data_IF_700336619912
#
_entry.id   IF_700336619912
#
_cell.length_a   1.000
_cell.length_b   1.000
_cell.length_c   1.000
_cell.angle_alpha   90.00
_cell.angle_beta   90.00
_cell.angle_gamma   90.00
#
_symmetry.space_group_name_H-M   'P 1'
#
loop_
_entity.id
_entity.type
_entity.pdbx_description
1 polymer ?
#
# COMPACT_ATOMS: atom_id res chain seq x y z
N UNK A 1 0.38 -11.48 -21.71
CA UNK A 1 0.31 -11.13 -20.78
C UNK A 1 -0.62 -11.42 -19.37
N UNK A 2 -0.42 -11.16 -18.48
CA UNK A 2 -0.77 -11.40 -17.16
C UNK A 2 -1.35 -11.05 -16.35
N UNK A 3 -2.74 -10.86 -15.44
CA UNK A 3 -3.48 -10.79 -15.06
C UNK A 3 -3.41 -10.86 -13.98
N UNK A 4 -3.13 -9.82 -12.17
CA UNK A 4 -2.87 -10.08 -11.01
C UNK A 4 -3.94 -9.04 -10.16
N UNK A 5 -4.93 -9.79 -9.77
CA UNK A 5 -6.12 -8.91 -9.09
C UNK A 5 -6.69 -7.69 -9.70
N UNK A 6 -6.94 -8.24 -11.35
CA UNK A 6 -7.12 -7.13 -12.01
C UNK A 6 -6.37 -6.15 -12.90
N UNK A 7 -5.18 -5.64 -12.20
CA UNK A 7 -3.87 -5.48 -12.90
C UNK A 7 -3.07 -6.30 -13.72
N UNK A 8 -2.88 -5.94 -15.24
CA UNK A 8 -2.09 -6.05 -16.18
C UNK A 8 -0.91 -5.85 -15.57
N UNK A 9 0.13 -6.93 -16.28
CA UNK A 9 1.74 -6.95 -16.39
C UNK A 9 2.15 -7.40 -17.15
N UNK A 10 2.93 -6.82 -17.74
CA UNK A 10 3.85 -7.31 -18.95
C UNK A 10 4.53 -8.64 -18.83
N UNK A 11 5.02 -9.34 -19.20
CA UNK A 11 4.91 -10.98 -19.12
C UNK A 11 6.89 -10.50 -18.39
N UNK A 12 7.45 -10.20 -19.15
CA UNK A 12 9.21 -9.71 -18.74
C UNK A 12 9.46 -9.06 -17.47
N UNK A 13 8.14 -8.37 -16.54
CA UNK A 13 8.72 -8.11 -15.64
C UNK A 13 8.54 -9.01 -14.33
N UNK A 14 10.25 -8.45 -13.55
CA UNK A 14 10.12 -9.31 -12.27
C UNK A 14 8.73 -9.56 -11.21
N UNK A 15 8.34 -10.83 -10.91
CA UNK A 15 7.32 -10.92 -9.86
C UNK A 15 7.36 -10.07 -8.55
N UNK A 16 8.22 -10.01 -7.92
CA UNK A 16 8.98 -9.36 -7.01
C UNK A 16 8.07 -7.75 -7.14
N UNK A 17 8.44 -6.71 -8.41
CA UNK A 17 8.58 -5.73 -8.61
C UNK A 17 6.84 -5.29 -8.82
N UNK A 18 6.49 -6.49 -9.50
CA UNK A 18 4.93 -6.55 -9.41
C UNK A 18 4.40 -6.36 -8.65
N UNK A 19 4.44 -7.17 -7.28
CA UNK A 19 3.95 -7.29 -6.35
C UNK A 19 3.99 -5.90 -5.11
N UNK A 20 5.07 -5.40 -5.58
CA UNK A 20 5.00 -4.11 -4.70
C UNK A 20 4.36 -2.78 -5.31
N UNK A 21 4.01 -2.81 -6.67
CA UNK A 21 2.80 -2.17 -7.28
C UNK A 21 1.21 -1.90 -6.47
N UNK A 22 1.18 -3.05 -5.72
CA UNK A 22 0.03 -3.04 -5.34
C UNK A 22 0.21 -2.09 -3.83
N UNK A 23 -0.73 -1.19 -3.41
CA UNK A 23 -1.00 -0.23 -2.01
C UNK A 23 -0.79 -1.37 -0.97
N UNK A 24 0.04 -1.41 0.17
CA UNK A 24 0.20 -2.23 1.13
C UNK A 24 0.95 -3.47 1.38
N UNK A 25 1.86 -3.80 -0.18
CA UNK A 25 2.70 -4.84 -0.02
C UNK A 25 4.26 -3.94 0.00
N UNK A 26 4.85 -4.36 0.66
CA UNK A 26 6.63 -3.56 0.22
C UNK A 26 7.22 -4.58 0.62
N UNK A 27 9.00 -4.44 0.55
CA UNK A 27 9.63 -5.40 0.39
C UNK A 27 9.50 -7.13 1.45
N UNK A 28 9.67 -6.73 2.73
CA UNK A 28 8.93 -7.72 3.50
C UNK A 28 7.71 -8.86 3.37
N UNK A 29 6.25 -7.98 3.21
CA UNK A 29 5.33 -8.43 2.65
C UNK A 29 5.70 -9.31 1.16
N UNK A 30 5.99 -9.04 0.14
CA UNK A 30 6.29 -9.59 -0.81
C UNK A 30 7.21 -10.89 -0.79
N UNK A 31 8.14 -10.72 0.11
CA UNK A 31 9.31 -11.63 0.29
C UNK A 31 8.44 -13.21 1.01
N UNK A 32 7.58 -12.52 1.80
CA UNK A 32 7.12 -13.83 2.94
C UNK A 32 6.04 -14.79 1.40
N UNK A 33 5.17 -13.17 0.78
CA UNK A 33 4.44 -14.27 -0.02
C UNK A 33 5.43 -14.96 -1.31
N UNK A 34 6.28 -14.82 -1.59
CA UNK A 34 7.07 -15.40 -2.89
C UNK A 34 7.45 -16.64 -1.93
N UNK A 35 7.90 -16.19 -0.80
CA UNK A 35 8.83 -17.67 -0.19
C UNK A 35 7.59 -18.89 0.17
N UNK A 36 6.11 -17.55 0.35
CA UNK A 36 5.16 -19.35 0.53
C UNK A 36 5.00 -19.93 -0.43
N UNK A 37 4.90 -19.70 -1.77
CA UNK A 37 4.51 -20.14 -3.04
C UNK A 37 5.63 -20.72 -4.01
N UNK A 38 6.67 -20.44 -2.48
CA UNK A 38 8.22 -21.39 -3.15
C UNK A 38 8.64 -21.01 -4.63
N UNK A 39 8.15 -19.35 -4.90
CA UNK A 39 8.99 -18.46 -6.07
C UNK A 39 9.99 -17.94 -5.85
N UNK A 40 11.08 -17.93 -6.94
CA UNK A 40 12.88 -17.32 -6.50
C UNK A 40 12.30 -15.97 -6.85
N UNK A 41 13.19 -15.52 -6.53
CA UNK A 41 13.32 -13.85 -6.40
C UNK A 41 13.43 -13.72 -8.28
N UNK A 42 13.93 -13.94 -8.90
CA UNK A 42 14.60 -13.78 -10.35
C UNK A 42 12.94 -14.08 -11.25
N UNK A 43 12.37 -14.76 -11.04
CA UNK A 43 11.00 -15.55 -11.77
C UNK A 43 10.39 -13.75 -12.54
N UNK A 44 10.02 -14.73 -13.55
CA UNK A 44 9.43 -13.30 -14.17
C UNK A 44 7.71 -13.29 -14.17
N UNK A 45 6.47 -12.24 -14.07
CA UNK A 45 5.51 -12.77 -14.37
C UNK A 45 4.85 -13.69 -15.29
N UNK A 46 5.53 -13.88 -16.64
CA UNK A 46 5.31 -14.65 -17.88
C UNK A 46 5.75 -16.24 -17.18
N UNK A 47 6.67 -16.07 -16.52
CA UNK A 47 7.04 -17.97 -16.08
C UNK A 47 5.86 -18.09 -15.13
N UNK A 48 4.94 -17.64 -14.94
CA UNK A 48 3.47 -18.19 -14.04
C UNK A 48 2.94 -19.09 -14.12
N UNK A 49 2.67 -20.21 -14.14
CA UNK A 49 1.17 -21.06 -13.96
C UNK A 49 -0.10 -20.14 -13.80
N UNK A 50 -0.86 -20.79 -14.61
CA UNK A 50 -2.09 -19.93 -14.48
C UNK A 50 -2.69 -20.73 -13.29
N UNK A 51 -2.40 -21.59 -12.36
CA UNK A 51 -2.59 -22.33 -11.59
C UNK A 51 -1.80 -21.16 -10.25
N UNK A 52 -0.90 -21.07 -10.40
CA UNK A 52 0.11 -20.36 -9.75
C UNK A 52 -0.77 -18.46 -9.54
N UNK A 53 -1.21 -18.36 -10.75
CA UNK A 53 -1.60 -16.46 -10.68
C UNK A 53 -3.09 -16.92 -9.65
N UNK A 54 -3.72 -17.97 -10.23
CA UNK A 54 -5.43 -17.86 -9.42
C UNK A 54 -4.39 -18.14 -7.99
N UNK A 55 -3.72 -18.78 -7.57
CA UNK A 55 -3.50 -18.88 -6.04
C UNK A 55 -2.64 -17.85 -5.87
N UNK A 56 -2.22 -17.18 -6.10
CA UNK A 56 -1.83 -15.96 -5.62
C UNK A 56 -2.61 -14.70 -5.70
N UNK A 57 -3.63 -14.49 -7.03
CA UNK A 57 -4.68 -13.78 -6.39
C UNK A 57 -5.40 -13.90 -5.66
N UNK A 58 -6.18 -15.48 -5.57
CA UNK A 58 -6.63 -15.51 -3.77
C UNK A 58 -5.73 -14.90 -2.78
N UNK A 59 -4.79 -15.47 -2.65
CA UNK A 59 -4.02 -14.53 -1.48
C UNK A 59 -3.75 -13.53 -1.31
N UNK A 60 -3.84 -12.76 -2.23
CA UNK A 60 -3.50 -11.43 -2.25
C UNK A 60 -5.16 -10.68 -2.06
N UNK A 61 -6.16 -11.22 -2.58
CA UNK A 61 -7.69 -11.01 -2.11
C UNK A 61 -7.92 -11.33 -0.52
N UNK A 62 -7.10 -12.08 0.15
CA UNK A 62 -7.59 -12.59 1.10
C UNK A 62 -6.74 -11.44 2.56
N UNK A 63 -5.77 -10.29 1.51
CA UNK A 63 -5.18 -9.25 1.94
C UNK A 63 -6.15 -8.37 2.68
N UNK A 64 -5.54 -7.24 3.49
CA UNK A 64 -6.42 -5.91 3.96
C UNK A 64 -5.52 -5.18 2.51
N UNK A 65 -5.26 -5.44 1.00
CA UNK A 65 -4.59 -3.85 0.55
C UNK A 65 -5.63 -2.95 -0.10
N UNK A 66 -4.89 -2.56 -1.06
CA UNK A 66 -5.60 -1.48 -1.66
C UNK A 66 -6.78 -1.01 -1.00
N UNK A 67 -7.68 -0.05 -1.76
CA UNK A 67 -8.61 0.21 -0.84
C UNK A 67 -9.11 -0.06 0.48
N UNK A 68 -9.30 -1.12 0.54
CA UNK A 68 -9.53 -1.43 2.15
C UNK A 68 -8.22 -0.92 3.40
N UNK A 69 -7.27 -0.99 2.73
CA UNK A 69 -5.82 -0.60 3.26
C UNK A 69 -6.30 1.40 3.93
N UNK A 70 -6.50 1.60 2.52
CA UNK A 70 -6.48 3.26 2.62
C UNK A 70 -7.86 3.90 3.27
N UNK A 71 -9.17 3.00 3.12
CA UNK A 71 -10.17 3.58 4.09
C UNK A 71 -9.70 2.95 5.58
N UNK A 72 -9.56 2.09 6.02
CA UNK A 72 -8.71 1.73 7.03
C UNK A 72 -7.77 2.68 7.84
N UNK A 73 -7.18 3.69 7.05
CA UNK A 73 -6.22 4.47 7.71
C UNK A 73 -6.62 5.77 7.65
N UNK A 74 -7.84 5.97 7.14
CA UNK A 74 -9.00 7.44 6.67
C UNK A 74 -9.79 7.58 7.56
N UNK A 75 -10.09 6.00 8.11
CA UNK A 75 -10.94 5.92 9.68
C UNK A 75 -10.28 6.16 10.65
N UNK A 76 -9.14 6.06 10.78
CA UNK A 76 -8.31 6.03 11.90
C UNK A 76 -7.61 7.63 11.91
N UNK A 77 -7.79 8.60 10.75
CA UNK A 77 -7.29 9.43 10.94
C UNK A 77 -8.80 10.40 11.45
N UNK A 78 -9.93 10.12 10.85
CA UNK A 78 -11.27 10.62 10.82
C UNK A 78 -11.43 10.56 12.50
N UNK A 79 -11.33 9.23 13.12
CA UNK A 79 -11.33 8.81 14.41
C UNK A 79 -11.10 9.98 15.48
N UNK A 80 -9.32 10.56 15.19
CA UNK A 80 -8.34 11.30 15.55
C UNK A 80 -8.99 12.72 15.95
N UNK A 81 -9.69 12.73 14.85
CA UNK A 81 -10.49 14.11 14.42
C UNK A 81 -11.75 14.50 15.12
N UNK A 82 -12.13 13.32 15.33
CA UNK A 82 -13.69 13.33 15.97
C UNK A 82 -13.53 13.57 17.40
N UNK A 83 -12.71 12.83 18.03
CA UNK A 83 -12.16 12.62 19.28
C UNK A 83 -11.65 13.98 19.70
N UNK A 84 -11.12 15.13 18.89
CA UNK A 84 -10.73 16.40 19.23
C UNK A 84 -8.77 16.22 19.45
N UNK A 85 -8.32 15.21 19.58
CA UNK A 85 -7.06 15.18 20.04
C UNK A 85 -5.87 15.85 18.91
N UNK A 86 -4.78 15.91 19.71
CA UNK A 86 -4.00 17.11 19.44
C UNK A 86 -3.35 16.90 18.07
N UNK A 87 -3.47 15.69 17.54
CA UNK A 87 -2.91 14.58 16.04
C UNK A 87 -4.01 15.31 15.05
N UNK A 88 -5.31 14.59 15.56
CA UNK A 88 -6.75 14.93 14.71
C UNK A 88 -6.55 16.70 14.19
N UNK A 89 -6.12 17.76 14.91
CA UNK A 89 -6.37 18.76 15.08
C UNK A 89 -5.30 19.21 13.70
N UNK A 90 -3.97 18.44 13.97
CA UNK A 90 -2.47 18.78 12.46
C UNK A 90 -3.06 18.58 11.47
N UNK A 91 -3.62 17.38 11.39
CA UNK A 91 -4.39 16.47 10.12
C UNK A 91 -5.11 17.89 9.86
N UNK A 92 -6.48 18.34 10.56
CA UNK A 92 -7.69 19.41 10.18
C UNK A 92 -6.62 20.30 9.61
N UNK A 93 -5.87 20.77 10.09
CA UNK A 93 -4.69 22.07 10.27
C UNK A 93 -3.56 22.14 8.67
N UNK A 94 -3.75 20.85 8.11
CA UNK A 94 -2.87 20.58 6.88
C UNK A 94 -0.92 20.52 7.54
N UNK A 95 -0.92 20.30 8.74
CA UNK A 95 0.31 20.54 9.47
C UNK A 95 1.30 19.72 10.08
N UNK A 96 2.37 19.85 10.13
CA UNK A 96 2.83 18.42 11.12
C UNK A 96 2.53 17.81 12.20
N UNK A 97 2.29 16.50 11.45
CA UNK A 97 1.70 15.86 13.23
C UNK A 97 2.65 15.35 14.25
N UNK A 98 4.04 15.00 14.11
CA UNK A 98 4.86 14.29 14.70
C UNK A 98 5.73 15.17 15.83
N UNK A 99 5.20 16.43 15.94
CA UNK A 99 5.92 17.64 16.78
C UNK A 99 7.12 18.07 16.09
N UNK A 100 6.93 18.20 14.54
CA UNK A 100 8.11 18.79 13.65
C UNK A 100 8.25 20.44 13.96
N UNK A 101 8.75 21.06 13.47
CA UNK A 101 9.00 22.53 13.74
C UNK A 101 8.12 22.74 12.04
N UNK A 102 7.18 24.03 12.57
CA UNK A 102 6.51 24.77 11.89
C UNK A 102 6.66 25.75 11.10
N UNK A 103 7.84 26.52 11.75
CA UNK A 103 8.30 27.82 11.10
C UNK A 103 8.85 27.70 10.17
N UNK A 104 9.47 26.44 9.13
CA UNK A 104 10.46 26.96 8.34
C UNK A 104 10.03 25.19 7.62
N UNK A 105 10.12 25.33 6.58
CA UNK A 105 10.17 23.64 5.56
C UNK A 105 8.95 22.55 5.93
N UNK A 106 7.57 23.37 6.29
CA UNK A 106 6.18 22.40 5.97
C UNK A 106 5.35 21.98 4.70
N UNK A 107 5.98 22.27 3.38
CA UNK A 107 5.54 22.20 2.61
C UNK A 107 5.11 21.10 2.09
N UNK A 108 5.45 19.85 2.29
CA UNK A 108 5.02 17.93 2.11
C UNK A 108 3.56 18.19 2.95
N UNK A 109 3.58 18.56 4.06
CA UNK A 109 2.62 18.34 5.46
C UNK A 109 1.53 19.11 4.96
N UNK A 110 1.72 20.17 5.12
CA UNK A 110 0.76 21.24 3.98
C UNK A 110 0.10 20.83 2.53
N UNK A 111 0.57 20.36 1.58
CA UNK A 111 -0.08 19.37 0.67
C UNK A 111 -0.73 18.05 1.17
N UNK A 112 0.41 17.22 1.70
CA UNK A 112 -0.13 16.07 2.01
C UNK A 112 -1.61 15.70 3.21
N UNK A 113 -1.06 16.47 3.98
CA UNK A 113 -1.54 15.94 5.74
C UNK A 113 -2.91 16.27 5.81
N UNK A 114 -3.78 15.45 5.07
CA UNK A 114 -5.61 16.09 4.69
C UNK A 114 -5.80 14.79 6.02
N UNK A 115 -7.49 15.31 6.00
CA UNK A 115 -8.06 14.39 6.77
C UNK A 115 -8.75 12.97 5.46
N UNK A 116 -9.15 13.15 4.98
CA UNK A 116 -9.26 12.37 3.49
C UNK A 116 -7.68 12.01 3.27
N UNK A 117 -7.00 10.96 3.02
CA UNK A 117 -5.45 10.61 2.36
C UNK A 117 -6.11 9.80 0.84
N UNK A 118 -6.02 10.49 0.12
CA UNK A 118 -5.43 9.83 -1.38
C UNK A 118 -4.25 8.87 -1.75
#
# INVERSE_FOLDING_TARGET
MVFILGVNFPEHRFLWRALETFFGVGAHTRARIMSRFHLHDTIKVGDLSQNQVLDLTAHLDSMKLENHLRRQINQDIQRLRDTGTYRGRRHAMNLPVRGQNTRSQIKTARALNRVERV
#
